data_IF_469055206271
#
_entry.id   IF_469055206271
#
_cell.length_a   1.000
_cell.length_b   1.000
_cell.length_c   1.000
_cell.angle_alpha   90.00
_cell.angle_beta   90.00
_cell.angle_gamma   90.00
#
_symmetry.space_group_name_H-M   'P 1'
#
loop_
_entity.id
_entity.type
_entity.pdbx_description
1 polymer ?
#
# COMPACT_ATOMS: atom_id res chain seq x y z
N UNK A 1 8.45 9.52 -15.11
CA UNK A 1 8.36 10.56 -13.69
C UNK A 1 9.40 9.76 -12.66
N UNK A 2 9.35 9.79 -11.45
CA UNK A 2 9.85 9.09 -10.26
C UNK A 2 8.84 8.88 -9.01
N UNK A 3 8.81 8.11 -8.77
CA UNK A 3 8.34 7.42 -7.54
C UNK A 3 8.82 7.04 -6.24
N UNK A 4 8.93 7.76 -5.30
CA UNK A 4 9.73 7.67 -3.89
C UNK A 4 8.26 6.39 -2.99
N UNK A 5 8.60 5.42 -2.30
CA UNK A 5 7.66 5.39 -1.26
C UNK A 5 8.77 5.17 -0.05
N UNK A 6 8.27 5.62 1.53
CA UNK A 6 8.91 5.70 2.77
C UNK A 6 8.27 4.98 4.11
N UNK A 7 8.94 3.86 4.05
CA UNK A 7 8.12 3.29 5.32
C UNK A 7 9.23 3.45 6.28
N UNK A 8 8.66 2.92 7.41
CA UNK A 8 9.38 3.37 9.09
C UNK A 8 10.42 2.80 8.84
N UNK A 9 10.88 1.36 7.97
CA UNK A 9 12.12 0.87 7.69
C UNK A 9 13.23 1.00 6.28
N UNK A 10 12.00 1.31 5.22
CA UNK A 10 13.00 0.88 4.18
C UNK A 10 12.60 2.69 3.10
N UNK A 11 13.39 2.66 2.10
CA UNK A 11 12.73 3.77 1.08
C UNK A 11 13.29 2.93 -0.14
N UNK A 12 11.94 3.24 -1.00
CA UNK A 12 11.98 2.79 -2.64
C UNK A 12 11.93 3.92 -3.42
N UNK A 13 12.24 3.37 -4.68
CA UNK A 13 12.15 4.50 -5.39
C UNK A 13 12.42 3.72 -7.21
N UNK A 14 11.19 3.95 -7.41
CA UNK A 14 10.93 3.81 -9.19
C UNK A 14 11.09 4.78 -10.27
N UNK A 15 11.39 4.45 -11.47
CA UNK A 15 11.74 5.50 -12.56
C UNK A 15 10.61 4.53 -13.78
N UNK A 16 9.83 5.69 -13.70
CA UNK A 16 8.76 5.33 -15.00
C UNK A 16 8.65 6.11 -16.35
N UNK A 17 8.51 5.56 -17.57
CA UNK A 17 8.25 5.80 -18.41
C UNK A 17 6.78 6.48 -18.73
N UNK A 18 6.62 6.69 -19.93
CA UNK A 18 5.10 7.30 -20.24
C UNK A 18 4.22 6.28 -20.66
N UNK A 19 5.08 4.98 -20.82
CA UNK A 19 3.74 3.51 -20.76
C UNK A 19 3.64 3.02 -19.44
N UNK A 20 3.93 3.99 -18.49
CA UNK A 20 3.54 3.55 -16.92
C UNK A 20 4.72 2.30 -16.59
N UNK A 21 5.51 2.06 -17.47
CA UNK A 21 6.41 0.81 -17.15
C UNK A 21 7.43 1.49 -16.35
N UNK A 22 8.03 0.41 -15.01
CA UNK A 22 9.58 0.61 -14.51
C UNK A 22 10.78 0.55 -15.23
N UNK A 23 11.29 1.67 -15.87
CA UNK A 23 12.50 1.57 -16.40
C UNK A 23 13.63 1.09 -15.04
N UNK A 24 13.46 1.97 -14.11
CA UNK A 24 14.48 1.18 -12.62
C UNK A 24 13.71 1.63 -11.43
N UNK A 25 14.44 0.30 -10.48
CA UNK A 25 14.03 0.49 -9.26
C UNK A 25 15.11 0.20 -8.34
N UNK A 26 14.80 0.93 -7.04
CA UNK A 26 15.83 0.29 -5.88
C UNK A 26 15.25 0.33 -4.81
N UNK A 27 15.18 -0.52 -3.17
CA UNK A 27 14.94 -0.79 -2.53
C UNK A 27 15.82 -0.75 -1.19
N UNK A 28 15.98 0.07 -0.72
CA UNK A 28 17.06 -0.48 0.40
C UNK A 28 16.32 0.20 1.97
N UNK A 29 17.09 -0.37 3.22
CA UNK A 29 17.07 -0.42 4.29
C UNK A 29 17.26 1.46 4.96
N UNK A 30 16.52 2.07 4.92
CA UNK A 30 16.68 3.47 5.46
C UNK A 30 15.23 3.56 6.58
N UNK A 31 15.84 3.60 7.76
CA UNK A 31 14.86 4.14 9.23
C UNK A 31 14.45 5.15 9.13
N UNK A 32 13.13 5.43 8.65
CA UNK A 32 12.07 6.99 9.32
C UNK A 32 12.73 7.91 10.31
N UNK A 33 13.00 9.12 9.92
CA UNK A 33 13.41 9.98 11.07
C UNK A 33 12.52 11.75 10.58
N UNK A 34 12.09 12.08 11.33
CA UNK A 34 11.70 13.50 11.46
C UNK A 34 12.92 14.59 11.53
N UNK A 35 14.29 14.16 11.24
CA UNK A 35 15.63 14.66 11.60
C UNK A 35 15.75 15.10 9.92
N UNK A 36 15.99 16.70 10.20
CA UNK A 36 16.35 17.38 8.26
C UNK A 36 17.44 16.32 8.04
N UNK A 37 18.39 16.21 8.39
CA UNK A 37 19.61 14.99 7.92
C UNK A 37 18.48 14.05 6.95
N UNK A 38 17.54 13.71 7.77
CA UNK A 38 16.60 12.67 6.77
C UNK A 38 16.40 12.38 5.81
N UNK A 39 16.15 14.23 5.18
CA UNK A 39 15.03 14.39 4.04
C UNK A 39 16.32 14.71 3.22
N UNK A 40 17.22 15.23 3.64
CA UNK A 40 18.52 15.58 3.10
C UNK A 40 19.36 14.28 2.15
N UNK A 41 19.11 13.30 3.21
CA UNK A 41 19.46 11.77 2.63
C UNK A 41 18.34 10.76 1.52
N UNK A 42 17.40 11.26 1.67
CA UNK A 42 16.35 10.92 1.20
C UNK A 42 16.54 11.48 -0.69
N UNK A 43 17.08 13.10 -0.32
CA UNK A 43 17.00 13.89 -1.75
C UNK A 43 18.34 13.51 -2.28
N UNK A 44 19.70 12.67 -1.63
CA UNK A 44 20.65 12.25 -1.97
C UNK A 44 20.53 10.84 -2.97
N UNK A 45 19.71 10.28 -2.26
CA UNK A 45 19.51 8.66 -2.32
C UNK A 45 18.58 8.70 -3.88
N UNK A 46 17.63 9.62 -3.94
CA UNK A 46 17.06 10.29 -5.37
C UNK A 46 18.11 10.68 -6.49
N UNK A 47 18.52 11.83 -6.14
CA UNK A 47 19.72 12.34 -6.96
C UNK A 47 20.75 10.61 -7.39
N UNK A 48 20.92 10.27 -6.72
CA UNK A 48 21.84 9.30 -6.78
C UNK A 48 21.62 8.00 -7.80
N UNK A 49 20.17 7.42 -7.53
CA UNK A 49 19.51 7.03 -8.05
C UNK A 49 19.01 7.26 -9.68
N UNK A 50 18.74 8.79 -10.02
CA UNK A 50 19.07 9.55 -11.25
C UNK A 50 20.50 9.83 -11.54
N UNK A 51 21.74 9.40 -11.55
CA UNK A 51 22.54 9.73 -11.98
C UNK A 51 23.13 9.42 -13.38
N UNK A 52 22.63 7.87 -13.58
CA UNK A 52 23.19 7.66 -14.94
C UNK A 52 21.51 7.78 -15.96
N UNK A 53 20.38 8.39 -15.60
CA UNK A 53 19.56 8.31 -16.40
C UNK A 53 20.13 9.66 -17.63
N UNK A 54 20.01 9.42 -18.53
CA UNK A 54 19.78 10.62 -19.62
C UNK A 54 18.54 11.36 -19.69
N UNK A 55 18.20 11.97 -20.42
CA UNK A 55 17.29 13.01 -20.35
C UNK A 55 16.64 13.23 -18.76
N UNK A 56 16.92 13.93 -18.08
CA UNK A 56 17.30 14.39 -16.51
C UNK A 56 16.27 15.38 -16.54
N UNK A 57 16.03 16.26 -17.32
CA UNK A 57 15.27 17.37 -17.75
C UNK A 57 13.74 17.32 -18.46
N UNK A 58 13.36 15.99 -18.43
CA UNK A 58 12.00 15.42 -19.03
C UNK A 58 11.53 14.60 -18.09
N UNK A 59 12.07 14.75 -16.82
CA UNK A 59 11.33 14.09 -15.27
C UNK A 59 10.61 15.33 -14.88
N UNK A 60 9.04 14.55 -15.05
CA UNK A 60 7.94 15.72 -14.86
C UNK A 60 7.75 15.56 -13.20
N UNK A 61 8.24 15.09 -12.15
CA UNK A 61 8.54 15.03 -10.62
C UNK A 61 8.33 14.21 -10.24
N UNK A 62 8.58 14.41 -8.63
CA UNK A 62 8.97 13.07 -8.00
C UNK A 62 7.44 12.99 -6.78
N UNK A 63 6.29 11.85 -7.14
CA UNK A 63 5.66 11.59 -6.59
C UNK A 63 6.11 10.43 -4.96
N UNK A 64 5.92 11.41 -3.56
CA UNK A 64 6.35 10.81 -2.47
C UNK A 64 5.03 10.02 -1.90
N UNK A 65 5.26 8.89 -1.87
CA UNK A 65 4.43 7.68 -1.13
C UNK A 65 4.77 7.80 0.75
N UNK A 66 3.91 8.11 1.61
CA UNK A 66 4.24 8.10 2.89
C UNK A 66 2.32 7.49 3.43
N UNK A 67 2.95 6.78 4.76
CA UNK A 67 1.85 5.61 5.31
C UNK A 67 1.05 7.49 6.21
N UNK A 68 0.17 7.03 6.09
CA UNK A 68 -1.06 8.11 6.70
C UNK A 68 -2.05 8.83 6.46
N UNK A 69 -2.36 9.85 7.12
CA UNK A 69 -3.03 10.52 6.83
C UNK A 69 -2.89 11.88 5.75
N UNK A 70 -2.72 12.18 4.54
CA UNK A 70 -2.12 13.28 4.11
C UNK A 70 -3.16 14.35 3.67
N UNK A 71 -2.37 15.47 4.02
CA UNK A 71 -3.27 17.31 3.69
C UNK A 71 -2.57 17.51 2.84
N UNK A 72 -2.82 17.28 1.43
CA UNK A 72 -2.22 18.12 -0.38
C UNK A 72 -2.40 19.62 0.01
N UNK A 73 -2.82 20.18 0.76
CA UNK A 73 -3.34 21.34 0.37
C UNK A 73 -2.34 22.24 2.11
N UNK A 74 -2.25 21.56 2.74
CA UNK A 74 -1.29 22.19 4.05
C UNK A 74 0.31 21.43 3.54
N UNK A 75 0.28 20.01 2.70
CA UNK A 75 2.09 19.93 2.96
C UNK A 75 1.91 19.13 3.79
N UNK A 76 0.89 18.23 4.97
CA UNK A 76 1.18 18.19 6.29
C UNK A 76 0.94 16.25 5.92
N UNK A 77 1.42 15.94 7.08
CA UNK A 77 0.94 14.35 7.82
C UNK A 77 -0.05 14.37 8.67
N UNK A 78 -1.09 14.79 8.82
CA UNK A 78 -2.10 14.69 9.85
C UNK A 78 -1.94 13.79 10.85
N UNK A 79 -1.92 12.27 10.43
CA UNK A 79 -1.79 11.22 11.28
C UNK A 79 -0.81 10.13 10.81
N UNK A 80 0.15 9.50 11.20
CA UNK A 80 0.47 8.09 10.79
C UNK A 80 0.34 7.41 12.03
N UNK A 81 0.54 6.55 12.21
CA UNK A 81 0.61 5.50 12.85
C UNK A 81 1.97 4.78 12.68
N UNK A 82 2.23 4.26 11.66
CA UNK A 82 3.05 3.43 11.49
C UNK A 82 4.58 4.20 11.44
N UNK A 83 4.28 5.75 11.33
CA UNK A 83 5.44 6.69 11.14
C UNK A 83 5.97 7.42 12.89
N UNK A 84 4.32 7.17 13.21
CA UNK A 84 4.69 7.86 14.78
C UNK A 84 4.15 9.68 14.32
N UNK A 85 3.44 10.03 13.46
CA UNK A 85 3.71 11.44 13.58
C UNK A 85 1.78 11.71 13.57
N UNK A 86 2.23 13.09 13.89
CA UNK A 86 1.05 14.30 14.13
C UNK A 86 1.11 15.68 13.68
N UNK A 87 0.53 15.99 13.00
CA UNK A 87 0.43 17.30 12.50
C UNK A 87 2.29 17.85 11.71
N UNK A 88 2.69 16.54 11.04
CA UNK A 88 4.04 16.47 10.52
C UNK A 88 4.02 17.67 9.53
N UNK A 89 4.72 18.70 9.13
CA UNK A 89 5.27 19.72 7.77
C UNK A 89 5.98 18.20 7.11
N UNK A 90 5.73 18.39 5.57
CA UNK A 90 6.22 17.86 4.58
C UNK A 90 7.00 19.01 3.73
N UNK A 91 6.74 20.18 3.76
CA UNK A 91 7.69 21.40 3.26
C UNK A 91 9.05 21.10 2.97
N UNK A 92 9.74 20.65 4.12
CA UNK A 92 11.21 20.65 3.94
C UNK A 92 11.60 19.34 3.08
N UNK A 93 10.90 18.58 3.37
CA UNK A 93 10.88 16.94 2.01
C UNK A 93 10.25 17.79 0.33
N UNK A 94 9.78 18.81 0.63
CA UNK A 94 9.23 18.91 -0.72
C UNK A 94 10.55 20.10 -1.40
N UNK A 95 11.35 21.06 -0.49
CA UNK A 95 12.19 21.79 -0.92
C UNK A 95 13.77 21.30 -1.04
N UNK A 96 13.94 19.82 -0.67
CA UNK A 96 15.67 19.64 -1.20
C UNK A 96 15.33 19.13 -2.29
N UNK A 97 14.27 18.80 -3.21
CA UNK A 97 14.24 18.50 -4.49
C UNK A 97 13.91 19.72 -5.15
N UNK A 98 14.61 19.48 -6.48
CA UNK A 98 14.81 20.44 -7.93
C UNK A 98 13.24 20.32 -8.29
N UNK A 99 12.48 19.17 -8.94
CA UNK A 99 11.86 19.02 -9.36
C UNK A 99 10.10 19.16 -8.22
N UNK A 100 8.84 19.59 -9.13
CA UNK A 100 7.71 19.57 -8.45
C UNK A 100 7.42 18.25 -7.64
N UNK A 101 6.78 18.65 -6.40
CA UNK A 101 6.65 17.16 -5.65
C UNK A 101 5.28 16.72 -5.59
N UNK A 102 4.52 15.95 -5.05
CA UNK A 102 3.42 15.28 -4.90
C UNK A 102 3.34 13.99 -3.89
N UNK A 103 2.71 14.32 -2.76
CA UNK A 103 2.43 13.93 -1.71
C UNK A 103 1.69 12.58 -1.74
N UNK A 104 1.07 11.26 -1.50
CA UNK A 104 0.15 10.39 -1.16
C UNK A 104 0.28 9.64 -0.48
N UNK A 105 -0.93 9.39 0.39
CA UNK A 105 -0.77 8.28 1.13
C UNK A 105 -0.90 6.92 0.57
N UNK A 106 -0.26 6.21 1.24
CA UNK A 106 0.20 5.03 0.61
C UNK A 106 -0.40 3.86 -0.31
N UNK A 107 -1.93 3.46 0.55
CA UNK A 107 -2.94 2.70 -0.20
C UNK A 107 -3.79 3.20 -1.01
N UNK A 108 -3.63 4.87 -1.04
CA UNK A 108 -4.67 5.49 -2.17
C UNK A 108 -3.56 5.54 -3.34
N UNK A 109 -1.76 5.83 -3.46
CA UNK A 109 -0.42 5.20 -4.38
C UNK A 109 -0.86 4.19 -5.00
N UNK A 110 -1.25 2.98 -4.06
CA UNK A 110 -1.43 1.66 -4.62
C UNK A 110 -2.23 1.54 -5.10
N UNK A 111 -3.58 1.99 -4.92
CA UNK A 111 -4.67 1.80 -5.54
C UNK A 111 -4.53 2.60 -6.87
N UNK A 112 -4.15 4.06 -7.24
CA UNK A 112 -3.60 4.81 -8.18
C UNK A 112 -3.03 4.11 -9.05
N UNK A 113 -2.07 2.92 -8.90
CA UNK A 113 -1.00 2.06 -9.51
C UNK A 113 -1.50 0.80 -10.47
N UNK A 114 -2.85 0.87 -10.31
CA UNK A 114 -3.47 -0.17 -10.97
C UNK A 114 -4.23 0.28 -12.30
N UNK A 115 -4.59 -0.25 -12.86
CA UNK A 115 -5.12 0.39 -14.18
C UNK A 115 -6.62 0.96 -13.84
N UNK A 116 -6.88 2.33 -13.88
CA UNK A 116 -7.91 2.93 -13.24
C UNK A 116 -9.51 3.01 -14.47
N UNK A 117 -8.79 2.34 -15.94
CA UNK A 117 -10.08 1.52 -17.31
C UNK A 117 -10.54 0.53 -17.02
N UNK A 118 -9.76 -0.10 -16.37
CA UNK A 118 -10.48 -1.68 -16.03
C UNK A 118 -10.99 -1.33 -14.60
N UNK A 119 -10.15 -0.98 -13.73
CA UNK A 119 -10.91 -0.83 -12.13
C UNK A 119 -11.60 0.63 -11.64
N UNK A 120 -12.71 1.16 -12.51
CA UNK A 120 -13.39 2.32 -12.45
C UNK A 120 -13.69 2.02 -10.89
N UNK A 121 -14.83 1.13 -10.25
CA UNK A 121 -15.16 0.68 -9.44
C UNK A 121 -13.81 -0.22 -8.63
N UNK A 122 -13.40 -0.12 -7.53
CA UNK A 122 -12.50 -0.98 -7.31
C UNK A 122 -12.86 -0.86 -5.35
N UNK A 123 -12.23 -1.65 -4.61
CA UNK A 123 -11.65 -1.42 -3.01
C UNK A 123 -9.87 -2.00 -3.48
N UNK A 124 -8.91 -1.45 -2.83
CA UNK A 124 -7.73 -2.06 -2.53
C UNK A 124 -7.36 -2.36 -1.37
N UNK A 125 -6.78 -3.66 -0.84
CA UNK A 125 -6.46 -4.05 0.16
C UNK A 125 -4.92 -3.86 -0.32
N UNK A 126 -4.09 -3.21 0.48
CA UNK A 126 -2.62 -2.95 1.15
C UNK A 126 -2.27 -3.86 2.66
N UNK A 127 -2.10 -4.80 1.69
CA UNK A 127 -1.67 -6.01 2.66
C UNK A 127 -0.31 -5.94 2.95
N UNK A 128 0.18 -4.75 3.50
CA UNK A 128 1.69 -4.84 4.21
C UNK A 128 1.77 -4.82 5.52
N UNK A 129 2.85 -4.07 6.44
CA UNK A 129 3.44 -4.39 7.96
C UNK A 129 2.22 -4.05 8.41
N UNK A 130 1.11 -2.82 8.17
CA UNK A 130 0.08 -3.15 8.48
C UNK A 130 -0.91 -2.87 7.34
N UNK A 131 -2.26 -2.94 7.87
CA UNK A 131 -3.19 -3.15 6.90
C UNK A 131 -3.92 -1.82 6.47
N UNK A 132 -3.48 -1.09 5.06
CA UNK A 132 -3.91 0.16 4.46
C UNK A 132 -5.15 -0.10 3.58
N UNK A 133 -6.08 0.67 3.24
CA UNK A 133 -6.82 0.55 2.07
C UNK A 133 -7.12 1.96 1.37
N UNK A 134 -8.04 1.63 0.26
CA UNK A 134 -8.20 2.82 -0.72
C UNK A 134 -9.32 1.99 -1.80
N UNK A 135 -9.89 2.74 -2.12
CA UNK A 135 -11.53 2.78 -3.32
C UNK A 135 -11.24 3.59 -4.16
N UNK A 136 -11.58 3.31 -5.17
CA UNK A 136 -12.59 4.44 -6.32
C UNK A 136 -13.87 4.03 -6.85
N UNK A 137 -14.65 5.22 -7.31
CA UNK A 137 -15.94 5.07 -7.93
C UNK A 137 -16.23 6.00 -8.83
N UNK A 138 -16.12 5.15 -9.95
CA UNK A 138 -16.50 5.69 -11.57
C UNK A 138 -15.20 6.53 -11.55
N UNK A 139 -13.86 5.32 -11.64
CA UNK A 139 -12.31 6.19 -11.95
C UNK A 139 -12.05 6.89 -10.76
N UNK A 140 -12.83 7.59 -9.69
CA UNK A 140 -11.76 8.77 -9.03
C UNK A 140 -11.68 8.48 -7.53
N UNK A 141 -10.17 8.46 -6.92
CA UNK A 141 -10.15 7.87 -5.62
C UNK A 141 -10.79 8.50 -4.52
N UNK A 142 -11.66 7.72 -4.23
CA UNK A 142 -12.89 8.21 -2.78
C UNK A 142 -11.65 8.50 -1.30
N UNK A 143 -11.36 9.74 -1.44
CA UNK A 143 -10.72 10.06 0.06
C UNK A 143 -11.54 10.54 1.20
N UNK A 144 -12.54 10.78 1.09
CA UNK A 144 -14.16 11.38 2.26
C UNK A 144 -13.25 12.76 2.92
N UNK A 145 -14.58 13.35 3.42
CA UNK A 145 -14.40 14.72 3.75
C UNK A 145 -13.19 14.70 5.18
N UNK A 146 -12.70 14.34 5.47
CA UNK A 146 -11.42 14.33 6.67
C UNK A 146 -10.04 12.89 6.57
N UNK A 147 -10.50 13.21 4.87
CA UNK A 147 -9.44 12.29 4.22
C UNK A 147 -8.67 10.77 4.94
N UNK A 148 -10.05 10.33 5.55
CA UNK A 148 -10.36 8.93 6.50
C UNK A 148 -10.94 7.72 5.95
N UNK A 149 -11.59 8.01 4.57
CA UNK A 149 -12.21 7.02 3.65
C UNK A 149 -10.82 5.73 2.87
N UNK A 150 -11.34 4.12 3.20
CA UNK A 150 -10.48 3.50 3.00
C UNK A 150 -9.64 3.28 4.06
N UNK A 151 -9.92 3.51 5.96
CA UNK A 151 -9.46 2.89 6.59
C UNK A 151 -10.06 1.69 7.07
N UNK A 152 -9.46 0.91 6.17
CA UNK A 152 -10.31 -0.69 6.31
C UNK A 152 -9.50 -1.23 7.25
N UNK A 153 -8.14 -1.20 7.59
CA UNK A 153 -7.43 -1.95 8.65
C UNK A 153 -8.05 -1.61 9.73
N UNK A 154 -8.96 -0.84 9.90
CA UNK A 154 -8.95 -0.24 11.66
C UNK A 154 -11.01 -0.36 11.70
N UNK A 155 -11.44 -1.51 10.49
CA UNK A 155 -12.75 -2.05 11.00
C UNK A 155 -12.95 -3.14 11.79
N UNK A 156 -13.64 -2.85 12.81
CA UNK A 156 -13.94 -4.03 13.46
C UNK A 156 -14.17 -5.56 12.99
N UNK A 157 -12.96 -6.48 13.12
CA UNK A 157 -13.20 -7.99 12.43
C UNK A 157 -13.93 -9.01 13.74
N UNK A 158 -12.26 -8.50 14.48
CA UNK A 158 -13.56 -9.58 15.72
C UNK A 158 -13.21 -8.66 17.35
N UNK A 159 -14.62 -8.58 17.73
CA UNK A 159 -15.08 -7.37 18.74
C UNK A 159 -14.07 -8.22 20.16
N UNK A 160 -13.45 -7.48 20.33
CA UNK A 160 -12.87 -7.07 21.83
C UNK A 160 -11.51 -8.29 21.61
N UNK A 161 -11.29 -8.73 20.40
CA UNK A 161 -10.29 -9.48 19.91
C UNK A 161 -8.98 -9.04 20.38
N UNK A 162 -7.68 -9.30 19.51
CA UNK A 162 -6.48 -8.82 19.52
C UNK A 162 -6.30 -7.36 19.56
N UNK A 163 -5.17 -6.58 20.37
CA UNK A 163 -4.87 -5.28 20.37
C UNK A 163 -4.51 -4.92 18.98
N UNK A 164 -5.10 -3.29 18.60
CA UNK A 164 -4.82 -2.97 17.67
C UNK A 164 -3.31 -1.64 17.83
N UNK A 165 -3.04 -1.13 16.98
CA UNK A 165 -1.46 -0.04 17.56
C UNK A 165 -2.24 1.03 17.40
N UNK A 166 -3.82 1.19 16.74
CA UNK A 166 -4.66 2.53 16.90
C UNK A 166 -5.28 2.69 18.14
N UNK A 167 -5.09 1.92 19.42
CA UNK A 167 -5.79 1.53 20.55
C UNK A 167 -6.79 1.06 21.12
N UNK A 168 -7.32 0.51 19.87
CA UNK A 168 -9.06 -0.76 19.59
C UNK A 168 -8.64 -2.13 19.94
N UNK A 169 -9.55 -2.53 20.46
CA UNK A 169 -9.42 -4.03 20.15
C UNK A 169 -9.83 -4.58 18.86
N UNK A 170 -9.35 -5.83 18.41
CA UNK A 170 -10.29 -6.33 17.39
C UNK A 170 -10.09 -5.80 15.82
N UNK A 171 -9.68 -4.69 15.43
CA UNK A 171 -9.35 -4.10 14.22
C UNK A 171 -8.82 -5.19 13.26
N UNK A 172 -9.24 -5.31 11.75
CA UNK A 172 -9.03 -5.97 10.88
C UNK A 172 -7.59 -6.02 10.56
N UNK A 173 -6.61 -5.03 10.96
CA UNK A 173 -5.09 -4.66 10.79
C UNK A 173 -4.46 -6.11 11.80
N UNK A 174 -5.07 -6.17 13.02
CA UNK A 174 -4.42 -7.10 14.09
C UNK A 174 -4.52 -8.51 13.12
N UNK A 175 -5.16 -8.64 12.31
CA UNK A 175 -5.58 -10.19 11.95
C UNK A 175 -5.08 -10.34 10.65
N UNK A 176 -4.76 -9.42 9.57
CA UNK A 176 -5.28 -9.28 8.02
C UNK A 176 -3.88 -8.56 7.38
N UNK A 177 -3.02 -7.99 8.54
CA UNK A 177 -1.86 -7.35 8.27
C UNK A 177 -0.57 -8.55 7.90
N UNK A 178 0.52 -8.02 7.24
CA UNK A 178 1.93 -8.87 7.40
C UNK A 178 2.36 -9.08 8.70
N UNK A 179 2.06 -8.10 10.20
CA UNK A 179 2.68 -7.99 11.09
C UNK A 179 2.28 -9.07 12.21
N UNK A 180 0.75 -9.82 11.24
CA UNK A 180 -0.07 -11.23 11.68
C UNK A 180 0.53 -12.08 11.97
N UNK A 181 1.02 -12.14 10.45
CA UNK A 181 1.79 -13.82 10.00
C UNK A 181 3.17 -13.80 10.61
N UNK A 182 4.00 -12.74 10.64
CA UNK A 182 5.41 -12.59 11.28
C UNK A 182 5.58 -12.55 12.95
N UNK A 183 6.96 -12.92 13.45
CA UNK A 183 6.79 -12.84 14.99
C UNK A 183 8.41 -11.90 15.35
N UNK A 184 7.76 -10.56 15.40
CA UNK A 184 9.07 -9.37 15.92
C UNK A 184 9.96 -10.23 17.10
N UNK A 185 8.98 -11.33 17.79
CA UNK A 185 10.54 -11.73 18.89
C UNK A 185 11.33 -12.65 18.27
N UNK A 186 11.01 -13.32 17.45
CA UNK A 186 12.21 -14.26 16.23
C UNK A 186 12.42 -13.87 15.39
N UNK A 187 12.48 -12.42 14.80
CA UNK A 187 12.84 -11.55 13.68
C UNK A 187 12.63 -12.31 12.42
N UNK A 188 11.41 -13.20 12.19
CA UNK A 188 11.26 -13.85 11.19
C UNK A 188 10.48 -13.00 10.28
N UNK A 189 11.19 -12.52 9.34
CA UNK A 189 10.50 -11.78 7.69
C UNK A 189 9.46 -12.80 7.15
N UNK A 190 8.64 -11.86 6.48
CA UNK A 190 7.87 -12.43 5.42
C UNK A 190 7.98 -13.75 4.65
N UNK A 191 9.18 -13.59 3.95
CA UNK A 191 9.52 -14.32 3.03
C UNK A 191 10.23 -15.34 3.60
N UNK A 192 10.60 -15.24 5.07
CA UNK A 192 10.87 -16.83 5.64
C UNK A 192 9.41 -17.79 6.20
N UNK A 193 8.84 -16.38 6.39
CA UNK A 193 7.61 -17.53 7.13
C UNK A 193 6.68 -18.12 5.99
N UNK A 194 6.64 -17.38 4.51
CA UNK A 194 5.95 -18.04 3.43
C UNK A 194 6.92 -19.51 2.73
N UNK A 195 8.43 -19.12 2.91
CA UNK A 195 9.51 -20.34 2.80
C UNK A 195 8.84 -21.73 4.00
N UNK A 196 8.25 -21.48 4.95
CA UNK A 196 8.49 -22.53 5.62
C UNK A 196 6.41 -23.01 5.08
N UNK A 197 5.68 -22.04 5.09
CA UNK A 197 4.88 -22.58 4.72
C UNK A 197 4.79 -23.61 3.34
N UNK A 198 5.67 -23.38 2.08
CA UNK A 198 5.90 -23.91 1.55
C UNK A 198 6.51 -25.71 1.50
N UNK A 199 7.20 -25.26 2.33
CA UNK A 199 7.63 -26.77 3.12
C UNK A 199 6.75 -27.29 4.24
N UNK A 200 5.46 -27.01 4.32
CA UNK A 200 4.25 -27.72 4.71
C UNK A 200 4.50 -27.80 6.24
N UNK A 201 5.46 -26.63 7.01
CA UNK A 201 5.38 -27.17 8.45
C UNK A 201 4.33 -26.58 9.21
N UNK A 202 3.74 -27.30 9.93
CA UNK A 202 2.68 -27.38 10.52
C UNK A 202 1.96 -26.27 10.83
N UNK A 203 2.71 -25.65 11.83
CA UNK A 203 2.37 -24.22 12.43
C UNK A 203 2.26 -23.38 11.84
N UNK A 204 3.16 -22.82 10.78
CA UNK A 204 2.90 -22.11 9.57
C UNK A 204 1.74 -22.04 8.75
N UNK A 205 1.62 -23.25 8.19
CA UNK A 205 0.47 -23.94 7.34
C UNK A 205 -0.77 -23.44 8.51
N UNK A 206 -0.92 -23.67 10.12
CA UNK A 206 -2.13 -23.32 10.39
C UNK A 206 -2.53 -21.72 10.91
N UNK A 207 -0.91 -20.98 10.83
CA UNK A 207 -1.52 -19.44 11.06
C UNK A 207 -1.93 -19.00 9.70
N UNK A 208 -1.24 -19.74 8.55
CA UNK A 208 -1.27 -18.76 7.40
C UNK A 208 -2.74 -19.12 6.89
N UNK A 209 -3.51 -20.42 7.31
CA UNK A 209 -5.06 -20.91 6.83
C UNK A 209 -5.82 -19.99 8.03
N UNK A 210 -5.27 -19.77 8.95
CA UNK A 210 -5.95 -18.65 9.90
C UNK A 210 -6.22 -17.19 9.41
N UNK A 211 -5.32 -16.94 8.75
CA UNK A 211 -4.99 -15.66 8.34
C UNK A 211 -5.62 -15.51 7.17
N UNK A 212 -5.45 -17.06 6.19
CA UNK A 212 -7.00 -16.92 4.94
C UNK A 212 -8.08 -16.50 5.54
N UNK A 213 -8.46 -17.49 6.60
CA UNK A 213 -10.15 -17.43 7.21
C UNK A 213 -10.43 -15.82 7.95
N UNK A 214 -9.36 -15.03 8.05
CA UNK A 214 -10.07 -13.76 8.51
C UNK A 214 -9.80 -12.75 7.13
N UNK A 215 -9.06 -13.17 6.63
CA UNK A 215 -9.33 -11.87 5.47
C UNK A 215 -10.28 -12.37 4.21
N UNK A 216 -10.75 -13.68 4.48
CA UNK A 216 -11.96 -14.08 3.62
C UNK A 216 -13.30 -12.87 4.30
N UNK A 217 -13.39 -12.78 5.75
CA UNK A 217 -14.39 -12.13 6.60
C UNK A 217 -14.14 -10.86 5.93
N UNK A 218 -12.88 -10.15 5.89
CA UNK A 218 -13.03 -8.72 5.56
C UNK A 218 -13.38 -8.56 4.27
N UNK A 219 -12.52 -9.58 3.16
CA UNK A 219 -13.02 -9.41 1.97
C UNK A 219 -14.81 -9.61 1.71
N UNK A 220 -15.66 -10.33 2.29
CA UNK A 220 -16.90 -10.61 1.77
C UNK A 220 -17.64 -9.17 2.70
N UNK A 221 -17.30 -8.73 3.53
CA UNK A 221 -17.93 -7.51 4.67
C UNK A 221 -17.76 -6.17 3.42
N UNK A 222 -16.48 -6.37 2.75
CA UNK A 222 -15.92 -5.15 1.41
C UNK A 222 -17.00 -5.33 0.46
N UNK A 223 -16.97 -6.52 0.05
CA UNK A 223 -18.17 -6.59 -0.96
C UNK A 223 -19.54 -6.86 -0.53
N UNK A 224 -20.01 -6.75 0.35
CA UNK A 224 -20.99 -6.55 0.77
C UNK A 224 -21.46 -4.68 1.05
N UNK A 225 -20.30 -4.25 1.02
CA UNK A 225 -20.44 -2.79 1.77
C UNK A 225 -20.48 -1.63 0.52
N UNK A 226 -19.43 -2.40 -0.70
CA UNK A 226 -19.36 -1.88 -1.69
C UNK A 226 -19.46 -2.51 -3.03
N UNK A 227 -19.66 -3.79 -3.64
CA UNK A 227 -20.39 -4.34 -4.97
C UNK A 227 -19.64 -4.11 -5.89
N UNK A 228 -18.40 -4.25 -5.69
CA UNK A 228 -17.38 -3.78 -6.53
C UNK A 228 -16.31 -5.20 -6.59
N UNK A 229 -15.16 -5.11 -7.55
CA UNK A 229 -13.36 -5.57 -7.56
C UNK A 229 -12.79 -5.60 -6.54
N UNK A 230 -12.41 -6.31 -5.72
CA UNK A 230 -11.37 -6.06 -4.41
C UNK A 230 -10.13 -6.75 -5.22
N UNK A 231 -9.15 -6.08 -5.21
CA UNK A 231 -7.66 -5.93 -5.57
C UNK A 231 -6.68 -5.93 -4.07
N UNK A 232 -6.27 -7.00 -4.03
CA UNK A 232 -5.46 -7.97 -3.36
C UNK A 232 -3.85 -7.20 -2.83
N UNK A 233 -3.14 -6.18 -2.98
CA UNK A 233 -1.99 -5.85 -2.84
C UNK A 233 -1.08 -5.76 -1.74
N UNK A 234 0.14 -5.20 -2.12
CA UNK A 234 1.07 -4.93 -0.79
C UNK A 234 2.18 -6.26 -0.53
N UNK A 235 2.37 -6.63 0.21
CA UNK A 235 3.45 -7.64 0.44
C UNK A 235 3.17 -9.00 0.72
N UNK A 236 2.00 -9.25 1.53
CA UNK A 236 1.04 -10.38 1.13
C UNK A 236 0.99 -11.07 0.00
N UNK A 237 -0.33 -9.15 -0.76
CA UNK A 237 -0.98 -10.05 -1.91
C UNK A 237 0.24 -10.47 -2.97
N UNK A 238 1.74 -9.94 -2.80
CA UNK A 238 2.33 -11.03 -3.78
C UNK A 238 2.39 -12.29 -3.97
N UNK A 239 1.60 -12.86 -2.48
CA UNK A 239 2.21 -14.27 -1.98
C UNK A 239 0.36 -15.25 -2.99
N UNK A 240 -0.72 -14.00 -2.42
CA UNK A 240 -1.46 -14.82 -2.70
C UNK A 240 -2.31 -15.44 -4.05
N UNK A 241 -1.18 -14.63 -5.09
CA UNK A 241 -1.64 -15.33 -6.39
C UNK A 241 -1.43 -16.85 -6.38
N UNK A 242 -1.00 -17.52 -5.76
CA UNK A 242 -0.85 -18.84 -5.71
C UNK A 242 -2.47 -19.90 -4.90
N UNK A 243 -2.57 -18.39 -3.74
CA UNK A 243 -3.69 -18.61 -2.81
C UNK A 243 -5.59 -18.18 -3.12
N UNK A 244 -5.18 -17.63 -4.59
CA UNK A 244 -6.79 -17.52 -5.01
C UNK A 244 -7.68 -18.55 -4.40
N UNK A 245 -7.49 -19.73 -4.97
CA UNK A 245 -8.28 -20.82 -4.75
C UNK A 245 -8.57 -21.25 -3.50
N UNK A 246 -7.77 -21.55 -2.65
CA UNK A 246 -8.34 -21.90 -1.00
C UNK A 246 -8.65 -20.28 -0.33
N UNK A 247 -8.16 -19.14 -1.07
CA UNK A 247 -9.19 -17.54 -0.31
C UNK A 247 -10.40 -17.67 -0.76
N UNK A 248 -10.58 -17.88 -2.09
CA UNK A 248 -12.03 -18.29 -2.76
C UNK A 248 -12.83 -19.11 -2.11
N UNK A 249 -12.30 -20.26 -1.73
CA UNK A 249 -13.59 -21.05 -1.53
C UNK A 249 -13.86 -20.54 0.30
N UNK A 250 -12.68 -20.05 0.86
CA UNK A 250 -13.04 -19.19 2.36
C UNK A 250 -14.53 -18.33 2.22
N UNK A 251 -14.24 -17.61 1.12
CA UNK A 251 -14.86 -16.02 1.05
C UNK A 251 -15.81 -16.64 0.64
N UNK A 252 -16.15 -17.74 -0.62
CA UNK A 252 -17.39 -18.39 -0.45
C UNK A 252 -18.11 -18.96 0.15
N UNK A 253 -17.88 -19.27 1.47
CA UNK A 253 -18.39 -19.76 2.84
C UNK A 253 -18.78 -18.59 3.38
N UNK A 254 -18.74 -17.50 3.40
CA UNK A 254 -19.60 -16.20 4.18
C UNK A 254 -20.27 -15.67 2.85
N UNK A 255 -20.05 -15.71 1.33
CA UNK A 255 -21.01 -14.97 0.97
C UNK A 255 -21.94 -15.96 0.19
N UNK A 256 -23.48 -15.73 0.59
CA UNK A 256 -25.11 -15.92 0.07
C UNK A 256 -25.42 -15.46 -0.92
N UNK A 257 -24.78 -14.42 -1.98
CA UNK A 257 -25.60 -13.72 -2.56
C UNK A 257 -24.85 -14.34 -4.32
N UNK A 258 -23.45 -14.99 -4.16
CA UNK A 258 -22.97 -15.07 -5.61
C UNK A 258 -22.27 -16.32 -5.47
N UNK A 259 -21.96 -16.91 -6.47
CA UNK A 259 -21.93 -18.18 -7.00
C UNK A 259 -20.30 -18.66 -7.50
N UNK A 260 -19.71 -17.64 -7.38
CA UNK A 260 -18.20 -17.44 -7.78
C UNK A 260 -17.33 -15.70 -7.21
N UNK A 261 -16.02 -16.22 -7.22
CA UNK A 261 -15.20 -14.98 -6.93
C UNK A 261 -14.52 -14.00 -7.52
N UNK A 262 -15.27 -14.19 -8.84
CA UNK A 262 -14.14 -13.28 -9.94
C UNK A 262 -13.78 -11.62 -9.41
N UNK A 263 -14.82 -11.18 -8.95
CA UNK A 263 -13.64 -9.98 -7.86
C UNK A 263 -13.02 -9.91 -7.47
N UNK A 264 -12.65 -10.67 -6.88
CA UNK A 264 -10.98 -11.25 -6.11
C UNK A 264 -9.80 -11.18 -7.34
N UNK A 265 -9.41 -9.91 -7.24
CA UNK A 265 -7.46 -9.38 -8.44
C UNK A 265 -6.79 -9.32 -8.20
N UNK A 266 -5.85 -9.91 -8.34
CA UNK A 266 -4.37 -10.07 -7.87
C UNK A 266 -3.86 -8.32 -8.26
N UNK A 267 -2.75 -7.80 -7.77
CA UNK A 267 -2.51 -6.58 -8.12
C UNK A 267 -1.06 -6.36 -8.67
N UNK A 268 -1.43 -5.59 -9.68
CA UNK A 268 -0.42 -5.66 -10.96
C UNK A 268 1.25 -5.39 -10.46
N UNK A 269 1.11 -4.31 -9.16
CA UNK A 269 2.18 -4.42 -8.66
C UNK A 269 2.54 -5.05 -7.15
N UNK A 270 3.46 -5.58 -7.15
CA UNK A 270 3.67 -6.05 -5.27
C UNK A 270 4.57 -5.17 -4.24
N UNK A 271 5.85 -4.96 -4.58
CA UNK A 271 5.89 -4.00 -3.52
C UNK A 271 6.74 -2.32 -4.05
N UNK A 272 6.15 -1.70 -5.33
CA UNK A 272 6.40 -0.95 -5.80
C UNK A 272 5.40 -0.28 -5.92
N UNK A 273 4.26 -0.75 -5.95
CA UNK A 273 2.88 -0.14 -5.87
C UNK A 273 2.25 1.13 -5.72
N UNK A 274 2.71 1.77 -4.57
CA UNK A 274 2.86 3.04 -3.47
C UNK A 274 3.49 3.87 -4.52
N UNK A 275 4.86 3.28 -5.20
CA UNK A 275 5.58 4.41 -5.29
C UNK A 275 5.41 4.87 -7.60
N UNK A 276 4.86 3.55 -7.42
CA UNK A 276 4.11 3.57 -8.79
C UNK A 276 2.66 4.67 -8.92
N UNK A 277 2.20 4.22 -8.23
CA UNK A 277 1.09 5.12 -8.37
C UNK A 277 1.04 6.25 -7.89
N UNK A 278 1.96 6.95 -7.11
CA UNK A 278 2.56 8.28 -6.59
C UNK A 278 3.38 8.74 -8.06
N UNK A 279 4.40 8.00 -8.67
CA UNK A 279 4.67 8.72 -9.83
C UNK A 279 3.65 8.78 -10.88
N UNK A 280 2.67 7.84 -10.96
CA UNK A 280 1.81 8.14 -12.29
C UNK A 280 0.71 9.62 -12.31
N UNK A 281 1.13 9.98 -10.75
CA UNK A 281 0.10 11.22 -10.65
C UNK A 281 0.69 12.91 -11.91
N UNK A 282 1.94 12.53 -12.00
CA UNK A 282 2.23 13.51 -13.08
C UNK A 282 2.50 13.35 -14.23
N UNK A 283 2.64 11.60 -14.61
CA UNK A 283 2.33 11.20 -16.44
C UNK A 283 0.79 11.51 -16.19
N UNK A 284 0.00 11.19 -15.55
CA UNK A 284 -1.28 11.38 -15.69
C UNK A 284 -2.13 12.82 -16.61
N UNK A 285 -1.50 14.13 -15.30
CA UNK A 285 -1.73 15.19 -15.27
C UNK A 285 -0.96 15.81 -16.64
N UNK A 286 0.22 14.96 -16.54
CA UNK A 286 0.83 15.17 -18.33
C UNK A 286 0.30 15.07 -19.84
N UNK A 287 -0.56 13.88 -19.41
CA UNK A 287 -1.10 13.34 -20.58
C UNK A 287 -2.84 14.04 -21.12
N UNK A 288 -3.35 14.62 -19.54
CA UNK A 288 -4.43 14.81 -19.52
C UNK A 288 -4.73 16.29 -20.35
N UNK A 289 -3.12 17.12 -20.46
CA UNK A 289 -2.76 18.49 -20.95
C UNK A 289 -1.95 18.14 -22.19
N UNK A 290 -2.01 17.42 -23.05
CA UNK A 290 -1.57 16.73 -24.34
C UNK A 290 -3.11 16.72 -25.01
#
# INVERSE_FOLDING_TARGET
AVGVVITANHLGIVLLNMQYEIEKTIRMRLKFSTETSYCLKVAEMVEDFLKDVEDREKILGIGISIPGIIDQANRMVVKSHALQLENFSLSFLEQVFSYPVYFANDANAAMMAEDMHEYQDAVYLSLNNTLGGAFCINGNLVVGQNQKAGEFGHMILVPGGKKCYCGKAGCADAYCAASALTDEEQEMTLEQFMEKVEQKNTKTVEKWNQYLDNLAILISNLRMAYDTDIILGGEVGGYLSEYMIPLGEKVMAYNGFEHDVRYLKNCSYKREASAVGAAKHFLSEYIQHL
#
